data_IF_515315320059
#
_entry.id   IF_515315320059
#
_cell.length_a   1.000
_cell.length_b   1.000
_cell.length_c   1.000
_cell.angle_alpha   90.00
_cell.angle_beta   90.00
_cell.angle_gamma   90.00
#
_symmetry.space_group_name_H-M   'P 1'
#
loop_
_entity.id
_entity.type
_entity.pdbx_description
1 polymer ?
#
# COMPACT_ATOMS: atom_id res chain seq x y z
N UNK A 1 7.02 14.24 -13.17
CA UNK A 1 5.48 13.50 -13.47
C UNK A 1 5.10 13.47 -12.33
N UNK A 2 5.43 12.69 -11.18
CA UNK A 2 4.86 12.48 -9.49
C UNK A 2 5.10 13.85 -9.29
N UNK A 3 6.02 14.48 -9.07
CA UNK A 3 5.43 15.96 -8.49
C UNK A 3 4.89 16.85 -9.35
N UNK A 4 5.10 16.99 -10.03
CA UNK A 4 3.51 18.04 -10.76
C UNK A 4 2.29 17.03 -10.77
N UNK A 5 1.70 16.09 -10.61
CA UNK A 5 0.65 15.34 -10.22
C UNK A 5 0.05 15.62 -8.83
N UNK A 6 1.53 15.46 -7.92
CA UNK A 6 1.05 16.07 -6.51
C UNK A 6 1.08 17.64 -6.41
N UNK A 7 1.39 18.54 -6.79
CA UNK A 7 1.08 19.78 -7.27
C UNK A 7 0.00 20.71 -7.54
N UNK A 8 -0.58 19.86 -8.91
CA UNK A 8 -1.87 19.64 -9.51
C UNK A 8 -3.14 19.55 -8.61
N UNK A 9 -3.25 18.71 -7.43
CA UNK A 9 -4.20 18.76 -6.56
C UNK A 9 -4.35 19.40 -6.28
N UNK A 10 -6.21 19.93 -6.05
CA UNK A 10 -6.84 20.95 -5.02
C UNK A 10 -6.10 20.97 -3.57
N UNK A 11 -5.67 22.60 -3.34
CA UNK A 11 -5.64 22.51 -2.08
C UNK A 11 -4.27 22.00 -1.56
N UNK A 12 -3.37 21.60 -2.70
CA UNK A 12 -1.91 21.01 -2.10
C UNK A 12 -1.16 22.66 -2.61
N UNK A 13 -0.66 23.51 -1.40
CA UNK A 13 0.34 24.43 -2.18
C UNK A 13 2.05 24.20 -2.13
N UNK A 14 2.69 22.99 -1.24
CA UNK A 14 3.62 22.30 -1.50
C UNK A 14 3.67 20.93 -1.31
N UNK A 15 5.03 20.69 -1.64
CA UNK A 15 5.34 18.89 -1.54
C UNK A 15 7.16 18.73 -0.82
N UNK A 16 6.45 17.62 -0.18
CA UNK A 16 7.78 17.92 0.67
C UNK A 16 8.70 15.89 -0.01
N UNK A 17 9.51 15.89 -1.01
CA UNK A 17 9.46 14.77 -1.37
C UNK A 17 10.32 14.03 -0.63
N UNK A 18 10.51 12.95 -0.10
CA UNK A 18 11.69 11.71 0.44
C UNK A 18 12.75 11.81 -0.13
N UNK A 19 14.22 12.39 0.00
CA UNK A 19 15.22 12.04 -0.59
C UNK A 19 16.22 10.98 0.43
N UNK A 20 16.74 10.11 0.14
CA UNK A 20 17.73 9.25 0.22
C UNK A 20 19.24 9.42 0.10
N UNK A 21 19.50 9.87 -1.03
CA UNK A 21 20.73 10.54 -1.24
C UNK A 21 21.30 11.32 -2.64
N UNK A 22 22.08 11.63 -3.06
CA UNK A 22 22.55 12.73 -4.13
C UNK A 22 22.17 12.55 -5.27
N UNK A 23 21.31 11.39 -5.56
CA UNK A 23 20.82 11.02 -6.92
C UNK A 23 19.53 11.70 -6.76
N UNK A 24 18.63 11.21 -5.65
CA UNK A 24 17.73 11.69 -5.99
C UNK A 24 16.98 13.43 -5.74
N UNK A 25 18.29 13.68 -5.07
CA UNK A 25 18.38 15.13 -4.68
C UNK A 25 18.61 15.62 -6.41
N UNK A 26 19.09 15.64 -7.07
CA UNK A 26 19.65 16.07 -8.62
C UNK A 26 17.74 15.69 -9.29
N UNK A 27 17.46 14.66 -9.53
CA UNK A 27 16.38 14.07 -10.07
C UNK A 27 14.99 14.75 -9.67
N UNK A 28 15.27 15.86 -8.23
CA UNK A 28 14.47 16.51 -8.07
C UNK A 28 14.64 17.81 -8.43
N UNK A 29 16.00 18.41 -8.43
CA UNK A 29 16.23 19.62 -9.04
C UNK A 29 15.70 19.80 -9.99
N UNK A 30 16.10 18.47 -11.36
CA UNK A 30 15.89 18.27 -12.24
C UNK A 30 14.51 18.69 -12.76
N UNK A 31 13.32 18.72 -11.67
CA UNK A 31 12.26 19.28 -12.06
C UNK A 31 11.97 20.90 -12.50
N UNK A 32 12.76 21.44 -11.80
CA UNK A 32 13.02 22.97 -11.39
C UNK A 32 12.97 23.59 -13.28
N UNK A 33 13.64 22.39 -13.66
CA UNK A 33 13.99 22.64 -15.35
C UNK A 33 13.27 22.20 -16.41
N UNK A 34 12.36 21.04 -15.49
CA UNK A 34 11.93 20.34 -16.81
C UNK A 34 10.78 20.99 -17.42
N UNK A 35 10.80 20.64 -18.66
CA UNK A 35 9.68 20.91 -20.03
C UNK A 35 8.41 20.66 -19.65
N UNK A 36 7.02 21.12 -20.38
CA UNK A 36 5.77 20.60 -19.72
C UNK A 36 5.84 18.90 -19.98
N UNK A 37 6.05 18.45 -21.25
CA UNK A 37 6.24 17.16 -21.48
C UNK A 37 6.37 16.48 -20.59
N UNK A 38 7.09 16.75 -20.12
CA UNK A 38 8.45 16.04 -18.80
C UNK A 38 7.29 15.83 -17.78
N UNK A 39 6.81 16.62 -17.26
CA UNK A 39 5.94 16.79 -16.32
C UNK A 39 4.48 16.21 -16.66
N UNK A 40 4.03 16.09 -18.27
CA UNK A 40 2.78 15.19 -18.29
C UNK A 40 2.98 13.99 -17.30
N UNK A 41 1.92 14.01 -17.04
CA UNK A 41 1.34 13.09 -16.26
C UNK A 41 -0.01 11.89 -16.64
N UNK A 42 -0.04 12.27 -17.97
CA UNK A 42 -1.12 11.75 -18.84
C UNK A 42 -1.40 10.24 -18.67
N UNK A 43 -0.47 10.03 -18.39
CA UNK A 43 -0.15 8.21 -18.20
C UNK A 43 -0.83 7.67 -17.18
N UNK A 44 -1.23 8.25 -16.17
CA UNK A 44 -2.21 8.20 -15.16
C UNK A 44 -3.45 7.90 -15.66
N UNK A 45 -3.75 8.38 -16.32
CA UNK A 45 -5.64 8.15 -16.93
C UNK A 45 -5.41 6.76 -17.57
N UNK A 46 -4.55 5.93 -18.25
CA UNK A 46 -4.19 4.60 -18.63
C UNK A 46 -4.59 3.74 -17.44
N UNK A 47 -4.09 4.09 -16.02
CA UNK A 47 -4.34 3.31 -15.01
C UNK A 47 -5.76 3.24 -14.15
N UNK A 48 -6.21 2.24 -14.88
CA UNK A 48 -7.68 1.93 -14.54
C UNK A 48 -7.76 1.80 -12.88
N UNK A 49 -9.01 2.18 -12.08
CA UNK A 49 -8.88 1.86 -10.72
C UNK A 49 -9.59 0.35 -10.36
N UNK A 50 -10.25 0.13 -11.24
CA UNK A 50 -10.65 -1.49 -12.04
C UNK A 50 -9.60 -2.61 -11.95
N UNK A 51 -8.16 -2.21 -12.43
CA UNK A 51 -7.05 -3.10 -12.14
C UNK A 51 -6.84 -3.70 -10.43
N UNK A 52 -7.07 -2.64 -9.83
CA UNK A 52 -6.90 -2.53 -8.48
C UNK A 52 -7.63 -3.93 -7.93
N UNK A 53 -8.93 -3.80 -8.06
CA UNK A 53 -9.83 -4.73 -7.64
C UNK A 53 -9.50 -6.59 -7.57
N UNK A 54 -9.77 -7.04 -6.23
CA UNK A 54 -9.73 -8.19 -5.93
C UNK A 54 -8.08 -7.95 -5.29
N UNK A 55 -7.15 -6.94 -4.82
CA UNK A 55 -6.01 -6.44 -4.40
C UNK A 55 -6.04 -5.71 -3.41
N UNK A 56 -5.41 -6.06 -2.20
CA UNK A 56 -5.37 -5.10 -1.11
C UNK A 56 -4.08 -3.80 -1.41
N UNK A 57 -4.69 -2.72 -1.44
CA UNK A 57 -3.65 -1.64 -1.49
C UNK A 57 -3.29 -0.99 0.15
N UNK A 58 -3.35 -1.47 1.31
CA UNK A 58 -3.17 -1.21 2.24
C UNK A 58 -3.82 -0.24 2.93
N UNK A 59 -5.15 0.33 2.55
CA UNK A 59 -5.38 1.46 3.02
C UNK A 59 -6.51 1.78 3.91
N UNK A 60 -6.88 0.80 5.18
CA UNK A 60 -7.11 0.77 5.76
C UNK A 60 -8.59 0.85 6.29
N UNK A 61 -9.31 1.13 4.83
CA UNK A 61 -10.79 1.41 5.35
C UNK A 61 -11.31 0.03 5.68
N UNK A 62 -10.72 -1.17 5.95
CA UNK A 62 -11.09 -2.23 6.71
C UNK A 62 -10.94 -2.05 7.90
N UNK A 63 -10.47 -0.96 8.74
CA UNK A 63 -10.40 -0.84 10.03
C UNK A 63 -11.77 -0.05 10.70
N UNK A 64 -12.24 -0.22 12.15
CA UNK A 64 -11.26 -1.11 12.61
C UNK A 64 -11.71 -2.58 13.11
N UNK A 65 -10.67 -3.32 12.71
CA UNK A 65 -11.07 -4.91 13.25
C UNK A 65 -11.71 -5.33 14.47
N UNK A 66 -12.47 -5.71 14.61
CA UNK A 66 -13.02 -6.22 16.01
C UNK A 66 -12.44 -6.89 16.73
N UNK A 67 -11.53 -8.13 16.15
CA UNK A 67 -10.45 -8.98 16.78
C UNK A 67 -8.87 -7.79 17.24
N UNK A 68 -8.92 -6.76 16.82
CA UNK A 68 -7.69 -5.86 16.80
C UNK A 68 -6.32 -6.18 16.35
N UNK A 69 -6.62 -6.64 14.65
CA UNK A 69 -5.56 -6.83 13.42
C UNK A 69 -5.57 -5.91 13.14
N UNK A 70 -4.38 -5.12 12.82
CA UNK A 70 -3.70 -4.33 11.55
C UNK A 70 -3.79 -5.19 10.43
N UNK A 71 -4.53 -5.49 10.08
CA UNK A 71 -5.26 -6.31 8.50
C UNK A 71 -4.56 -5.47 7.29
N UNK A 72 -3.69 -4.16 6.95
CA UNK A 72 -3.18 -3.56 6.18
C UNK A 72 -2.33 -4.05 6.42
N UNK A 73 -1.25 -3.92 7.77
CA UNK A 73 -0.18 -4.24 7.97
C UNK A 73 0.25 -5.49 8.01
N UNK A 74 -0.64 -6.80 8.44
CA UNK A 74 -0.46 -7.84 7.99
C UNK A 74 -0.29 -8.23 6.74
N UNK A 75 -1.46 -7.89 5.35
CA UNK A 75 -1.36 -7.74 4.13
C UNK A 75 0.33 -7.71 3.51
N UNK A 76 0.55 -6.37 3.80
CA UNK A 76 1.60 -6.01 3.52
C UNK A 76 3.05 -6.42 4.22
N UNK A 77 2.98 -7.34 5.36
CA UNK A 77 4.21 -7.88 5.57
C UNK A 77 3.75 -9.09 4.70
N UNK A 78 3.20 -9.94 4.34
CA UNK A 78 2.68 -11.28 3.51
C UNK A 78 3.43 -11.17 2.04
N UNK A 79 2.48 -9.95 1.55
CA UNK A 79 3.15 -9.94 0.04
C UNK A 79 4.81 -9.41 -0.07
N UNK A 80 5.50 -8.82 0.79
CA UNK A 80 6.90 -8.19 0.78
C UNK A 80 7.47 -9.79 1.07
N UNK A 81 6.87 -10.76 2.31
CA UNK A 81 7.84 -11.85 2.79
C UNK A 81 7.37 -12.96 1.60
N UNK A 82 6.51 -12.75 0.84
CA UNK A 82 6.92 -13.55 -0.90
C UNK A 82 7.44 -13.62 -1.99
N UNK A 83 7.54 -12.13 -1.99
CA UNK A 83 8.93 -10.94 -3.02
C UNK A 83 9.88 -11.72 -2.19
N UNK A 84 10.42 -12.43 -1.34
CA UNK A 84 11.50 -13.17 -0.76
C UNK A 84 12.40 -11.41 0.19
N UNK A 85 11.03 -10.95 0.69
CA UNK A 85 11.94 -9.43 2.10
C UNK A 85 11.87 -10.55 3.47
N UNK A 86 12.81 -11.13 3.71
CA UNK A 86 13.11 -11.49 4.81
C UNK A 86 12.58 -10.72 6.13
N UNK A 87 13.54 -9.07 5.83
CA UNK A 87 12.73 -8.60 6.90
C UNK A 87 11.37 -8.46 7.34
N UNK A 88 10.64 -8.73 6.17
CA UNK A 88 8.94 -8.45 6.46
C UNK A 88 8.63 -9.65 6.98
N UNK A 89 9.26 -10.56 6.89
CA UNK A 89 8.81 -12.14 7.73
C UNK A 89 9.00 -11.34 8.95
N UNK A 90 10.13 -11.06 9.25
CA UNK A 90 10.71 -10.90 10.53
C UNK A 90 9.46 -10.03 11.55
N UNK A 91 9.06 -8.85 11.08
CA UNK A 91 8.61 -7.78 11.15
C UNK A 91 6.89 -8.52 11.23
N UNK A 92 6.58 -9.51 10.60
CA UNK A 92 5.18 -10.24 10.77
C UNK A 92 5.21 -10.95 12.32
N UNK A 93 6.48 -11.42 12.20
CA UNK A 93 6.57 -12.74 13.09
C UNK A 93 6.22 -11.84 14.77
N UNK A 94 6.97 -10.56 14.47
CA UNK A 94 6.56 -9.67 15.56
C UNK A 94 5.76 -9.20 16.20
N UNK A 95 4.51 -9.31 15.29
CA UNK A 95 3.54 -8.49 15.43
C UNK A 95 2.69 -8.87 16.86
N UNK A 96 1.96 -8.08 17.70
CA UNK A 96 0.91 -8.55 18.80
C UNK A 96 -0.01 -9.44 18.50
N UNK A 97 -0.57 -8.90 17.11
CA UNK A 97 -1.54 -9.96 16.66
C UNK A 97 -1.66 -9.93 14.91
N UNK A 98 -1.67 -11.75 14.78
CA UNK A 98 -1.44 -12.17 13.45
C UNK A 98 -2.54 -12.39 12.57
N UNK A 99 -2.39 -13.28 11.66
CA UNK A 99 -3.40 -13.88 11.23
C UNK A 99 -4.42 -15.22 11.61
N UNK A 100 -3.92 -15.80 12.59
CA UNK A 100 -4.31 -16.72 13.24
C UNK A 100 -5.39 -15.85 14.18
N UNK A 101 -5.46 -14.90 14.90
CA UNK A 101 -6.18 -14.54 15.85
C UNK A 101 -7.49 -13.79 14.83
N UNK A 102 -7.66 -14.23 13.69
CA UNK A 102 -9.09 -13.85 13.31
C UNK A 102 -10.10 -14.27 13.73
N UNK A 103 -10.93 -13.85 14.12
CA UNK A 103 -12.38 -14.33 14.02
C UNK A 103 -13.23 -14.57 12.92
N UNK A 104 -12.87 -14.42 11.91
CA UNK A 104 -13.86 -14.57 10.81
C UNK A 104 -15.18 -13.66 10.41
N UNK A 105 -14.99 -12.72 11.38
CA UNK A 105 -16.53 -12.41 11.28
C UNK A 105 -16.54 -11.28 9.62
N UNK A 106 -16.03 -11.29 8.76
CA UNK A 106 -15.93 -10.78 7.53
C UNK A 106 -16.66 -9.45 7.64
N UNK A 107 -16.35 -8.64 8.10
CA UNK A 107 -16.46 -6.92 8.54
C UNK A 107 -15.46 -6.44 7.47
N UNK A 108 -13.78 -6.63 8.03
CA UNK A 108 -13.00 -6.30 6.52
C UNK A 108 -13.52 -6.85 5.04
N UNK A 109 -14.10 -7.65 4.65
CA UNK A 109 -14.13 -7.63 3.71
C UNK A 109 -15.78 -7.02 2.83
N UNK A 110 -16.63 -6.77 4.18
CA UNK A 110 -18.03 -6.03 3.22
C UNK A 110 -17.47 -4.31 3.73
N UNK A 111 -16.23 -3.75 4.14
CA UNK A 111 -15.68 -2.87 3.90
C UNK A 111 -15.15 -2.77 3.06
N UNK A 112 -14.03 -3.51 2.33
CA UNK A 112 -12.98 -3.06 1.28
C UNK A 112 -13.67 -2.72 0.00
N UNK A 113 -13.44 -1.35 -0.44
CA UNK A 113 -13.78 -0.89 -1.88
C UNK A 113 -13.05 -1.20 -2.91
N UNK A 114 -12.16 -2.33 -2.70
CA UNK A 114 -10.92 -3.04 -3.86
C UNK A 114 -11.50 -4.50 -3.99
N UNK A 115 -12.77 -5.12 -3.00
CA UNK A 115 -12.86 -6.31 -3.20
C UNK A 115 -12.27 -7.62 -2.94
N UNK A 116 -11.04 -6.87 -2.01
CA UNK A 116 -9.44 -7.93 -1.82
C UNK A 116 -9.94 -8.77 -1.24
N UNK A 117 -11.38 -9.46 -0.76
CA UNK A 117 -11.61 -9.84 0.04
C UNK A 117 -10.39 -10.42 1.32
N UNK A 118 -10.40 -9.44 2.32
CA UNK A 118 -8.90 -9.66 3.10
C UNK A 118 -9.23 -10.66 4.44
N UNK A 119 -10.84 -11.50 5.04
CA UNK A 119 -10.65 -12.11 5.45
C UNK A 119 -10.23 -13.84 5.26
N UNK A 120 -10.63 -14.00 3.81
CA UNK A 120 -10.45 -15.24 2.92
C UNK A 120 -8.47 -14.98 2.99
N UNK A 121 -7.80 -13.83 3.03
CA UNK A 121 -6.25 -13.72 2.27
C UNK A 121 -5.85 -14.19 3.81
N UNK A 122 -6.52 -13.55 4.80
CA UNK A 122 -5.66 -14.11 6.26
C UNK A 122 -5.84 -16.06 6.67
N UNK A 123 -6.22 -16.67 5.57
CA UNK A 123 -6.06 -18.44 5.51
C UNK A 123 -5.03 -18.69 5.00
N UNK A 124 -4.66 -17.68 3.91
CA UNK A 124 -3.54 -18.36 3.10
C UNK A 124 -2.14 -17.26 3.78
N UNK A 125 -2.19 -16.71 4.89
CA UNK A 125 -1.37 -15.77 5.48
C UNK A 125 -0.79 -16.53 6.77
N UNK A 126 -1.81 -17.34 7.23
CA UNK A 126 -1.92 -18.03 8.35
C UNK A 126 -0.87 -19.57 7.70
N UNK A 127 -1.39 -19.58 6.81
CA UNK A 127 -0.85 -20.83 6.06
C UNK A 127 0.85 -20.56 5.43
N UNK A 128 0.85 -19.72 5.47
CA UNK A 128 2.09 -18.96 4.76
C UNK A 128 3.28 -19.58 5.54
N UNK A 129 2.71 -18.47 6.74
CA UNK A 129 3.72 -18.14 7.88
C UNK A 129 3.50 -19.48 9.16
N UNK A 130 3.00 -20.56 8.69
CA UNK A 130 2.51 -21.55 9.52
C UNK A 130 1.90 -21.95 10.67
N UNK A 131 1.27 -20.90 10.60
CA UNK A 131 -0.27 -20.40 12.07
C UNK A 131 -1.19 -21.82 12.52
#
# INVERSE_FOLDING_TARGET
QCLQYALDQPGVITVLPGVRDRRDLRELLAYCGASQQERDYSVLAQFDAVQQKGRCVYCRHCHPCPAGLDIALIHKYHDLAVLGDGLAADHYHHLDKKASDCIRCGHCSSRCPFSADPMKKMEEIKAYFGE
#
